data_IF_936482681408
#
_entry.id   IF_936482681408
#
_cell.length_a   1.000
_cell.length_b   1.000
_cell.length_c   1.000
_cell.angle_alpha   90.00
_cell.angle_beta   90.00
_cell.angle_gamma   90.00
#
_symmetry.space_group_name_H-M   'P 1'
#
loop_
_entity.id
_entity.type
_entity.pdbx_description
1 polymer ?
#
# COMPACT_ATOMS: atom_id res chain seq x y z
N UNK A 1 13.85 -35.89 -1.92
CA UNK A 1 13.37 -34.87 -1.41
C UNK A 1 12.57 -34.46 -0.10
N UNK A 2 13.36 -33.63 0.96
CA UNK A 2 12.17 -33.78 2.34
C UNK A 2 11.06 -32.97 2.14
N UNK A 3 10.17 -33.25 2.55
CA UNK A 3 8.67 -33.30 2.19
C UNK A 3 8.03 -33.24 3.43
N UNK A 4 8.16 -31.11 3.57
CA UNK A 4 7.62 -30.46 5.13
C UNK A 4 5.65 -30.21 4.87
N UNK A 5 5.08 -30.89 5.98
CA UNK A 5 3.49 -30.67 5.98
C UNK A 5 3.08 -29.69 6.60
N UNK A 6 2.16 -29.06 6.30
CA UNK A 6 2.01 -27.60 7.41
C UNK A 6 0.25 -27.73 7.33
N UNK A 7 -0.37 -26.83 7.98
CA UNK A 7 -2.21 -26.66 7.76
C UNK A 7 -2.57 -25.54 6.57
N UNK A 8 -1.61 -24.65 7.01
CA UNK A 8 -1.56 -23.30 6.01
C UNK A 8 0.11 -23.26 5.31
N UNK A 9 -0.07 -22.64 3.88
CA UNK A 9 0.90 -21.96 3.34
C UNK A 9 0.29 -20.42 3.14
N UNK A 10 1.19 -19.94 3.21
CA UNK A 10 0.93 -18.21 3.03
C UNK A 10 2.05 -18.15 1.66
N UNK A 11 1.56 -17.75 0.56
CA UNK A 11 2.90 -17.10 -0.61
C UNK A 11 2.60 -15.40 -0.77
N UNK A 12 3.46 -15.18 -0.28
CA UNK A 12 4.01 -13.65 -0.17
C UNK A 12 3.60 -13.14 1.37
N UNK A 13 4.62 -12.06 1.79
CA UNK A 13 4.60 -11.76 2.83
C UNK A 13 4.26 -10.20 2.42
N UNK A 14 3.04 -9.57 2.44
CA UNK A 14 2.47 -8.26 2.47
C UNK A 14 1.98 -8.28 3.61
N UNK A 15 1.58 -6.85 4.20
CA UNK A 15 0.64 -6.80 5.33
C UNK A 15 -0.49 -8.10 5.57
N UNK A 16 -1.54 -8.38 4.93
CA UNK A 16 -2.05 -9.10 5.19
C UNK A 16 -2.25 -10.39 5.50
N UNK A 17 -0.80 -11.15 4.96
CA UNK A 17 -0.31 -12.36 5.12
C UNK A 17 0.74 -12.28 6.68
N UNK A 18 1.73 -11.29 6.69
CA UNK A 18 1.89 -10.69 8.06
C UNK A 18 1.33 -10.86 8.70
N UNK A 19 -0.18 -10.39 9.26
CA UNK A 19 -1.49 -10.65 9.80
C UNK A 19 -1.47 -11.77 10.24
N UNK A 20 -1.87 -12.67 9.33
CA UNK A 20 -1.62 -14.02 9.36
C UNK A 20 -0.83 -14.76 9.96
N UNK A 21 0.30 -14.47 9.84
CA UNK A 21 1.16 -15.04 10.15
C UNK A 21 1.62 -14.81 11.66
N UNK A 22 1.77 -13.84 12.63
CA UNK A 22 1.47 -13.13 13.31
C UNK A 22 0.08 -13.50 14.27
N UNK A 23 -0.98 -13.82 13.56
CA UNK A 23 -2.28 -14.17 14.65
C UNK A 23 -1.84 -15.74 14.48
N UNK A 24 -1.32 -16.57 13.67
CA UNK A 24 -0.91 -18.63 13.57
C UNK A 24 0.56 -18.33 14.79
N UNK A 25 1.55 -17.48 15.01
CA UNK A 25 2.45 -18.18 15.64
C UNK A 25 2.47 -18.64 16.81
N UNK A 26 1.16 -18.16 17.70
CA UNK A 26 1.48 -18.10 19.04
C UNK A 26 0.83 -19.41 19.21
N UNK A 27 -0.31 -20.19 18.50
CA UNK A 27 -1.21 -20.95 18.22
C UNK A 27 0.01 -22.70 17.59
N UNK A 28 0.23 -23.25 18.91
CA UNK A 28 0.79 -24.64 19.08
C UNK A 28 0.00 -25.26 18.46
N UNK A 29 -1.18 -25.42 18.01
CA UNK A 29 -1.52 -26.45 17.34
C UNK A 29 -2.08 -26.14 15.91
N UNK A 30 -1.49 -25.21 15.58
CA UNK A 30 -1.75 -24.66 14.01
C UNK A 30 0.11 -25.00 13.12
N UNK A 31 0.11 -25.77 12.38
CA UNK A 31 1.36 -25.88 11.61
C UNK A 31 1.44 -24.97 10.52
N UNK A 32 1.99 -23.79 10.31
CA UNK A 32 2.22 -22.58 9.56
C UNK A 32 3.06 -21.98 8.61
N UNK A 33 3.53 -21.98 7.61
CA UNK A 33 4.36 -21.18 7.02
C UNK A 33 4.57 -20.19 5.89
N UNK A 34 4.78 -19.02 5.91
CA UNK A 34 4.61 -18.22 4.81
C UNK A 34 6.12 -17.96 4.31
N UNK A 35 6.00 -17.85 3.22
CA UNK A 35 6.84 -17.65 1.90
C UNK A 35 7.39 -16.61 1.11
N UNK A 36 8.34 -15.74 1.20
CA UNK A 36 8.59 -14.48 0.33
C UNK A 36 9.90 -14.59 -0.38
N UNK A 37 9.75 -14.07 -1.38
CA UNK A 37 10.71 -13.95 -2.53
C UNK A 37 11.74 -13.36 -2.47
N UNK A 38 11.46 -11.57 -1.78
CA UNK A 38 12.32 -10.95 -1.29
C UNK A 38 13.33 -11.55 0.22
N UNK A 39 14.44 -10.83 0.31
CA UNK A 39 15.47 -11.50 1.19
C UNK A 39 14.78 -10.38 2.49
N UNK A 40 13.62 -9.52 2.56
CA UNK A 40 13.96 -9.28 3.60
C UNK A 40 12.16 -8.35 3.39
N UNK A 41 11.72 -8.11 4.11
CA UNK A 41 10.11 -7.22 4.06
C UNK A 41 10.36 -6.50 3.78
N UNK A 42 9.64 -5.54 2.34
CA UNK A 42 9.64 -4.47 2.29
C UNK A 42 8.36 -4.39 1.46
N UNK A 43 7.34 -2.99 2.55
CA UNK A 43 5.99 -2.66 2.20
C UNK A 43 6.25 -1.23 1.03
N UNK A 44 5.86 -1.64 -0.58
CA UNK A 44 5.81 -0.24 -1.19
C UNK A 44 7.31 0.45 -1.08
N UNK A 45 8.53 0.06 -1.37
CA UNK A 45 9.56 0.59 -1.18
C UNK A 45 9.32 1.92 -2.11
N UNK A 46 9.41 1.56 -3.19
CA UNK A 46 9.92 2.58 -4.51
C UNK A 46 8.57 3.78 -3.90
N UNK A 47 7.48 3.53 -3.13
CA UNK A 47 6.79 5.04 -2.59
C UNK A 47 6.72 5.56 -1.52
N UNK A 48 7.90 4.68 -0.67
CA UNK A 48 7.77 5.78 0.61
C UNK A 48 8.95 6.84 0.14
N UNK A 49 7.86 7.83 0.23
CA UNK A 49 7.81 9.31 0.17
C UNK A 49 8.59 9.75 1.30
N UNK A 50 8.96 10.72 1.75
CA UNK A 50 9.24 11.41 3.15
C UNK A 50 7.96 11.56 3.61
N UNK A 51 7.81 12.09 4.55
CA UNK A 51 6.37 12.19 5.36
C UNK A 51 5.14 12.33 4.69
N UNK A 52 4.99 10.98 3.48
CA UNK A 52 3.51 10.28 3.41
C UNK A 52 3.23 9.46 4.18
N UNK A 53 2.03 9.85 4.88
CA UNK A 53 1.18 9.29 6.07
C UNK A 53 -0.14 8.20 5.48
N UNK A 54 -0.22 7.19 6.72
CA UNK A 54 -1.14 6.29 6.50
C UNK A 54 -2.17 6.76 6.32
N UNK A 55 -3.15 6.62 5.99
CA UNK A 55 -4.98 6.59 5.90
C UNK A 55 -6.00 5.87 6.69
N UNK A 56 -4.94 5.16 7.83
CA UNK A 56 -6.01 4.65 8.38
C UNK A 56 -5.03 4.73 10.17
N UNK A 57 -5.86 4.42 10.82
CA UNK A 57 -5.26 4.75 12.00
C UNK A 57 -4.62 3.56 12.33
N UNK A 58 -3.26 4.30 13.18
CA UNK A 58 -2.55 2.80 13.21
C UNK A 58 -2.99 2.03 14.88
N UNK A 59 -4.28 1.60 14.84
CA UNK A 59 -5.02 0.94 15.84
C UNK A 59 -5.58 0.05 15.31
N UNK A 60 -5.46 -0.31 13.58
CA UNK A 60 -6.00 -0.69 12.37
C UNK A 60 -4.57 -1.92 12.37
N UNK A 61 -3.77 -2.11 13.14
CA UNK A 61 -2.61 -2.96 12.96
C UNK A 61 -2.75 -4.07 12.40
N UNK A 62 -1.63 -4.95 12.36
CA UNK A 62 -1.89 -6.33 12.09
C UNK A 62 -2.54 -7.30 13.12
N UNK A 63 -2.92 -6.90 14.24
CA UNK A 63 -3.07 -7.79 15.31
C UNK A 63 -4.48 -7.23 16.44
N UNK A 64 -4.45 -6.07 16.74
CA UNK A 64 -5.02 -5.39 17.77
C UNK A 64 -6.57 -5.31 17.60
N UNK A 65 -7.08 -5.41 16.30
CA UNK A 65 -8.75 -6.06 16.05
C UNK A 65 -8.99 -7.29 16.17
N UNK A 66 -7.98 -7.66 16.42
CA UNK A 66 -8.32 -9.97 16.61
C UNK A 66 -7.82 -10.11 18.15
N UNK A 67 -6.61 -9.57 18.66
CA UNK A 67 -6.29 -9.80 19.51
C UNK A 67 -5.48 -8.72 19.96
N UNK A 68 -5.91 -7.71 21.04
CA UNK A 68 -5.56 -6.07 21.15
C UNK A 68 -4.14 -6.95 22.69
N UNK A 69 -4.14 -7.77 22.61
CA UNK A 69 -2.89 -8.66 24.26
C UNK A 69 -1.05 -9.05 23.17
N UNK A 70 -1.22 -9.22 22.10
CA UNK A 70 -0.93 -9.65 20.81
C UNK A 70 0.43 -8.91 21.08
N UNK A 71 1.72 -9.72 21.25
CA UNK A 71 2.94 -9.37 21.07
C UNK A 71 3.43 -8.14 19.79
N UNK A 72 2.57 -8.49 18.93
CA UNK A 72 2.93 -8.11 17.39
C UNK A 72 2.04 -6.73 17.21
N UNK A 73 1.43 -6.40 18.32
CA UNK A 73 0.98 -5.05 18.13
C UNK A 73 1.50 -3.58 18.35
N UNK A 74 1.57 -2.69 17.46
CA UNK A 74 2.01 -1.78 16.94
C UNK A 74 1.90 -0.83 18.27
N UNK A 75 1.26 -1.02 19.12
CA UNK A 75 1.40 -0.34 20.76
C UNK A 75 3.07 -0.93 21.43
N UNK A 76 2.90 -2.36 21.56
CA UNK A 76 3.91 -3.39 21.56
C UNK A 76 5.60 -2.75 21.17
N UNK A 77 5.32 -2.04 19.72
CA UNK A 77 6.48 -2.35 19.20
C UNK A 77 6.79 -0.88 19.59
N UNK A 78 6.41 0.33 19.74
CA UNK A 78 6.54 1.63 20.66
C UNK A 78 6.91 1.39 21.49
N UNK A 79 6.42 0.58 22.60
CA UNK A 79 6.94 0.73 23.68
C UNK A 79 8.05 0.05 24.13
N UNK A 80 8.82 -1.52 22.48
CA UNK A 80 9.85 -2.56 22.43
C UNK A 80 10.81 -1.39 21.62
N UNK A 81 10.29 -0.28 20.69
CA UNK A 81 11.11 0.51 20.65
C UNK A 81 11.70 2.21 21.21
N UNK A 82 11.26 2.10 22.42
CA UNK A 82 11.20 3.20 23.28
C UNK A 82 10.69 4.79 22.35
N UNK A 83 9.57 4.82 21.54
CA UNK A 83 9.40 5.16 21.11
C UNK A 83 7.67 6.05 21.79
N UNK A 84 7.27 4.90 22.47
CA UNK A 84 5.64 5.32 23.12
C UNK A 84 6.03 6.84 23.52
N UNK A 85 6.03 7.22 24.52
CA UNK A 85 5.94 8.29 24.90
C UNK A 85 6.29 9.83 23.53
N UNK A 86 7.17 9.82 23.23
CA UNK A 86 7.72 10.51 21.77
C UNK A 86 6.36 10.58 20.99
N UNK A 87 5.59 9.27 21.02
CA UNK A 87 4.65 9.00 19.83
C UNK A 87 3.57 10.08 20.79
N UNK A 88 2.94 9.45 21.58
CA UNK A 88 2.12 10.71 22.65
C UNK A 88 2.10 11.46 22.72
N UNK A 89 3.13 12.34 22.47
CA UNK A 89 3.38 13.58 22.90
C UNK A 89 3.54 14.42 21.80
N UNK A 90 3.52 13.37 20.33
CA UNK A 90 3.58 13.85 19.07
C UNK A 90 1.60 14.64 18.69
N UNK A 91 0.68 14.03 18.99
CA UNK A 91 -0.61 14.09 19.14
C UNK A 91 -1.23 14.00 17.65
N UNK A 92 -0.21 13.24 17.41
CA UNK A 92 -0.50 13.30 15.93
C UNK A 92 -1.30 11.81 15.29
N UNK A 93 -2.85 11.06 15.25
CA UNK A 93 -2.94 10.40 14.73
C UNK A 93 -2.47 9.39 13.55
N UNK A 94 -2.37 9.88 12.87
CA UNK A 94 -2.01 9.84 11.47
C UNK A 94 -0.52 9.13 11.61
N UNK A 95 -0.13 7.90 11.36
CA UNK A 95 1.25 7.16 11.22
C UNK A 95 2.00 7.16 9.95
N UNK A 96 3.02 8.09 9.66
CA UNK A 96 3.75 7.97 8.53
C UNK A 96 3.94 6.18 7.86
N UNK A 97 3.87 6.59 6.58
CA UNK A 97 3.86 4.81 6.20
C UNK A 97 5.66 4.79 6.58
N UNK A 98 6.82 5.09 6.50
CA UNK A 98 8.12 4.97 7.00
C UNK A 98 7.95 4.36 8.48
N UNK A 99 7.50 5.19 9.53
CA UNK A 99 7.14 4.37 10.81
C UNK A 99 6.25 3.01 11.03
N UNK A 100 5.22 3.05 9.84
CA UNK A 100 4.43 1.56 9.55
C UNK A 100 5.24 0.57 8.93
N UNK A 101 5.80 1.07 8.16
CA UNK A 101 7.02 0.07 7.31
C UNK A 101 7.81 -0.52 8.13
N UNK A 102 8.80 0.51 9.06
CA UNK A 102 9.49 -0.21 10.13
C UNK A 102 8.75 -1.34 10.98
N UNK A 103 7.69 -0.89 11.74
CA UNK A 103 6.74 -1.99 12.61
C UNK A 103 6.37 -2.95 11.65
N UNK A 104 6.36 -3.22 10.52
CA UNK A 104 5.78 -4.26 9.54
C UNK A 104 7.40 -4.98 9.70
N UNK A 105 8.26 -4.46 9.23
CA UNK A 105 9.76 -5.05 9.17
C UNK A 105 9.92 -5.41 10.16
N UNK A 106 10.02 -4.55 12.01
CA UNK A 106 10.27 -5.18 12.97
C UNK A 106 9.03 -6.68 13.38
N UNK A 107 8.10 -6.88 13.29
CA UNK A 107 7.24 -7.90 13.33
C UNK A 107 7.90 -8.90 12.47
N UNK A 108 8.10 -9.02 11.47
CA UNK A 108 8.25 -9.95 10.59
C UNK A 108 9.60 -10.32 10.89
N UNK A 109 10.67 -9.97 11.44
CA UNK A 109 11.88 -10.51 11.80
C UNK A 109 11.66 -11.02 13.11
N UNK A 110 10.75 -11.22 13.76
CA UNK A 110 10.33 -11.83 15.13
C UNK A 110 9.30 -13.34 14.54
N UNK A 111 9.11 -13.76 13.71
CA UNK A 111 7.79 -14.53 13.31
C UNK A 111 8.58 -15.95 13.23
N UNK A 112 8.42 -17.03 13.63
CA UNK A 112 9.11 -18.30 13.38
C UNK A 112 9.15 -18.89 12.48
N UNK A 113 7.55 -18.09 11.67
CA UNK A 113 6.51 -19.06 10.67
C UNK A 113 6.94 -18.04 9.52
N UNK A 114 7.57 -17.03 9.34
CA UNK A 114 8.11 -16.80 7.85
C UNK A 114 9.54 -17.13 7.25
N UNK A 115 9.55 -16.99 6.38
CA UNK A 115 10.54 -17.35 5.26
C UNK A 115 10.45 -16.21 4.22
N UNK A 116 12.15 -15.64 4.10
CA UNK A 116 12.46 -14.45 3.24
C UNK A 116 13.27 -15.69 1.90
N UNK A 117 13.67 -15.05 1.31
CA UNK A 117 14.32 -15.49 0.02
C UNK A 117 13.46 -16.94 -0.46
N UNK A 118 12.68 -17.19 -0.08
CA UNK A 118 11.25 -18.45 -0.43
C UNK A 118 10.87 -17.87 -1.82
N UNK A 119 11.15 -17.76 -2.95
CA UNK A 119 10.82 -17.85 -3.98
C UNK A 119 9.78 -19.19 -4.77
N UNK A 120 7.77 -19.02 -4.49
CA UNK A 120 6.85 -19.85 -4.60
C UNK A 120 7.70 -19.65 -6.41
N UNK A 121 7.64 -21.12 -7.00
CA UNK A 121 7.45 -21.01 -8.51
C UNK A 121 6.52 -21.60 -9.13
N UNK A 122 5.85 -22.69 -8.07
CA UNK A 122 4.81 -23.58 -9.05
C UNK A 122 3.86 -23.90 -7.20
N UNK A 123 2.48 -23.83 -7.78
CA UNK A 123 1.25 -24.68 -6.77
C UNK A 123 0.36 -25.69 -7.58
N UNK A 124 0.45 -26.52 -6.83
CA UNK A 124 -0.40 -28.07 -7.62
C UNK A 124 -1.29 -28.26 -6.15
N UNK A 125 -2.88 -28.53 -7.00
CA UNK A 125 -3.69 -29.10 -5.52
C UNK A 125 -3.39 -30.54 -5.96
N UNK A 126 -3.23 -31.85 -5.17
CA UNK A 126 -3.36 -33.23 -5.43
C UNK A 126 -4.11 -34.01 -4.68
N UNK A 127 -5.47 -34.83 -4.43
CA UNK A 127 -5.58 -35.59 -4.19
C UNK A 127 -6.61 -34.72 -3.13
N UNK A 128 -6.24 -34.21 -1.84
CA UNK A 128 -6.61 -33.16 -0.75
C UNK A 128 -6.27 -32.18 -0.09
N UNK A 129 -4.83 -32.08 -0.77
CA UNK A 129 -3.79 -30.68 -0.58
C UNK A 129 -3.38 -30.34 -1.74
N UNK A 130 -2.65 -29.38 -1.13
CA UNK A 130 -1.28 -27.96 -2.28
C UNK A 130 0.09 -28.93 -2.13
N UNK A 131 0.46 -28.66 -3.05
CA UNK A 131 2.13 -29.11 -3.70
C UNK A 131 2.63 -27.94 -3.45
N UNK A 132 3.51 -27.57 -2.86
CA UNK A 132 3.97 -26.11 -3.45
C UNK A 132 5.64 -26.29 -3.64
N UNK A 133 6.13 -25.79 -4.66
CA UNK A 133 7.66 -25.94 -5.00
C UNK A 133 8.43 -24.83 -4.89
N UNK A 134 9.08 -24.30 -3.75
CA UNK A 134 9.90 -23.02 -3.21
C UNK A 134 11.20 -23.51 -3.06
N UNK A 135 12.35 -22.83 -3.76
CA UNK A 135 13.56 -22.99 -3.69
C UNK A 135 14.21 -24.49 -4.10
N UNK A 136 13.89 -25.09 -4.94
CA UNK A 136 14.16 -26.57 -4.81
C UNK A 136 13.50 -27.37 -3.94
N UNK A 137 13.05 -26.92 -2.59
CA UNK A 137 12.38 -27.59 -1.75
C UNK A 137 10.77 -27.99 -1.83
N UNK A 138 10.06 -28.94 -1.35
CA UNK A 138 8.47 -29.09 -1.43
C UNK A 138 7.76 -29.18 -0.22
N UNK A 139 7.15 -28.37 -0.13
CA UNK A 139 6.25 -28.49 0.61
C UNK A 139 4.80 -28.78 0.43
N UNK A 140 3.60 -29.10 1.38
CA UNK A 140 2.28 -29.53 1.48
C UNK A 140 1.71 -28.67 2.17
N UNK A 141 0.36 -28.30 1.73
CA UNK A 141 -0.56 -28.08 2.81
C UNK A 141 -1.97 -28.25 2.90
N UNK A 142 -2.52 -27.97 3.72
CA UNK A 142 -4.65 -28.85 3.39
C UNK A 142 -5.01 -27.41 3.30
N UNK A 143 -4.06 -25.83 3.09
CA UNK A 143 -4.71 -24.83 3.35
C UNK A 143 -3.65 -23.85 2.37
N UNK A 144 -3.97 -22.88 1.50
CA UNK A 144 -3.19 -22.20 0.81
C UNK A 144 -3.92 -20.90 0.78
N UNK A 145 -3.13 -19.97 1.25
CA UNK A 145 -3.22 -18.49 1.28
C UNK A 145 -2.25 -17.57 0.40
N UNK A 146 -2.93 -16.88 -0.89
CA UNK A 146 -2.24 -16.27 -1.67
C UNK A 146 -2.15 -14.77 -1.00
N UNK A 147 -1.49 -14.40 -0.80
CA UNK A 147 -0.78 -12.55 -0.73
C UNK A 147 0.16 -11.71 -1.22
N UNK A 148 0.43 -12.22 -2.76
CA UNK A 148 1.35 -11.46 -3.23
C UNK A 148 1.22 -10.21 -4.03
N UNK A 149 0.09 -9.29 -3.28
CA UNK A 149 -0.19 -8.02 -3.69
C UNK A 149 0.13 -7.91 -5.19
N UNK A 150 -0.31 -6.38 -5.54
CA UNK A 150 -0.91 -6.39 -7.03
C UNK A 150 0.41 -5.55 -7.65
N UNK A 151 0.44 -5.75 -8.82
CA UNK A 151 1.46 -5.47 -10.33
C UNK A 151 1.53 -4.34 -10.47
N UNK A 152 2.00 -3.02 -11.17
CA UNK A 152 1.87 -2.14 -11.68
C UNK A 152 1.40 -1.93 -12.81
N UNK A 153 0.62 -0.99 -13.08
CA UNK A 153 -0.42 -1.01 -14.32
C UNK A 153 -0.27 0.09 -15.46
N UNK A 154 0.09 -0.74 -16.57
CA UNK A 154 0.67 0.48 -17.19
C UNK A 154 -0.50 0.71 -17.94
N UNK A 155 -1.09 1.60 -18.71
CA UNK A 155 -1.78 1.95 -19.84
C UNK A 155 -1.02 1.34 -20.79
N UNK A 156 -2.38 1.50 -21.95
CA UNK A 156 -1.78 0.39 -23.11
C UNK A 156 -1.57 1.28 -24.03
N UNK A 157 -1.54 2.90 -23.92
CA UNK A 157 -1.05 3.35 -25.08
C UNK A 157 0.63 3.90 -24.23
N UNK A 158 1.13 3.54 -23.26
CA UNK A 158 2.70 3.40 -22.66
C UNK A 158 3.04 2.14 -22.90
N UNK A 159 2.50 1.15 -22.83
CA UNK A 159 2.82 -0.18 -23.15
C UNK A 159 4.08 0.14 -23.85
N UNK A 160 5.12 -0.31 -23.44
CA UNK A 160 6.28 -0.39 -24.53
C UNK A 160 7.22 0.75 -24.74
N UNK A 161 6.59 2.15 -23.90
CA UNK A 161 7.08 3.12 -24.28
C UNK A 161 8.31 3.49 -22.63
N UNK A 162 8.02 2.52 -21.85
CA UNK A 162 8.93 2.87 -20.50
C UNK A 162 10.33 2.59 -20.80
N UNK A 163 10.78 3.78 -20.43
CA UNK A 163 12.48 3.63 -20.43
C UNK A 163 13.13 4.60 -18.79
N UNK A 164 13.84 5.09 -18.71
CA UNK A 164 14.93 5.89 -18.04
C UNK A 164 13.80 7.03 -17.77
N UNK A 165 13.24 8.07 -18.62
CA UNK A 165 12.65 8.95 -18.16
C UNK A 165 11.07 8.58 -18.49
N UNK A 166 10.12 7.78 -18.74
CA UNK A 166 9.33 7.61 -18.72
C UNK A 166 9.07 6.13 -17.60
N UNK A 167 8.72 6.24 -16.64
CA UNK A 167 8.75 4.82 -15.34
C UNK A 167 6.98 5.24 -14.60
N UNK A 168 6.74 3.59 -14.19
CA UNK A 168 5.42 3.56 -13.44
C UNK A 168 6.21 4.59 -11.91
N UNK A 169 4.89 4.89 -11.24
CA UNK A 169 5.10 5.94 -9.73
C UNK A 169 6.14 4.98 -8.46
N UNK A 170 5.35 3.33 -9.11
CA UNK A 170 6.30 2.17 -7.83
C UNK A 170 7.99 2.69 -7.94
N UNK A 171 8.23 3.27 -8.93
CA UNK A 171 9.98 2.84 -9.14
C UNK A 171 10.92 4.52 -8.36
N UNK A 172 9.31 5.48 -7.89
CA UNK A 172 10.06 6.97 -7.65
C UNK A 172 11.88 6.78 -7.15
N UNK A 173 11.41 5.98 -5.61
CA UNK A 173 12.44 5.89 -4.24
C UNK A 173 13.86 5.17 -4.84
N UNK A 174 13.69 3.98 -6.23
CA UNK A 174 14.48 3.38 -6.47
C UNK A 174 15.93 3.90 -7.35
N UNK A 175 15.26 5.03 -8.18
CA UNK A 175 15.69 5.69 -9.69
C UNK A 175 15.90 7.01 -8.96
N UNK A 176 14.78 7.67 -7.85
CA UNK A 176 15.64 8.91 -7.38
C UNK A 176 15.70 10.13 -8.77
N UNK A 177 15.08 10.24 -9.77
CA UNK A 177 15.68 10.89 -11.17
C UNK A 177 15.83 12.11 -10.35
N UNK A 178 17.04 13.36 -11.34
CA UNK A 178 17.59 14.55 -11.19
C UNK A 178 16.49 14.77 -12.29
N UNK A 179 15.57 15.84 -11.89
CA UNK A 179 14.05 16.57 -12.21
C UNK A 179 14.69 18.03 -12.59
N UNK A 180 15.79 18.43 -12.53
CA UNK A 180 16.13 19.95 -12.21
C UNK A 180 16.26 20.56 -13.75
N UNK A 181 15.44 21.54 -14.19
CA UNK A 181 15.33 22.28 -15.24
C UNK A 181 14.73 21.64 -16.48
N UNK A 182 13.88 20.21 -16.18
CA UNK A 182 13.21 18.98 -17.15
C UNK A 182 11.60 19.58 -16.71
N UNK A 183 10.79 19.03 -17.71
CA UNK A 183 9.55 19.32 -18.15
C UNK A 183 8.91 18.16 -17.74
N UNK A 184 8.21 17.71 -16.56
CA UNK A 184 7.60 16.49 -15.75
C UNK A 184 6.41 16.91 -15.99
N UNK A 185 6.05 15.33 -16.54
CA UNK A 185 4.15 14.89 -16.30
C UNK A 185 4.08 14.41 -15.14
N UNK A 186 2.69 14.34 -14.74
CA UNK A 186 2.63 13.28 -13.50
C UNK A 186 0.93 13.02 -14.25
N UNK A 187 1.22 11.39 -14.58
CA UNK A 187 -0.06 10.48 -15.03
C UNK A 187 -0.61 10.28 -13.26
N UNK A 188 -1.80 10.32 -13.46
CA UNK A 188 -2.56 9.87 -12.33
C UNK A 188 -3.09 10.60 -11.38
N UNK A 189 -4.67 10.57 -11.08
CA UNK A 189 -5.35 11.51 -9.73
C UNK A 189 -5.47 11.38 -8.17
N UNK A 190 -4.94 9.97 -8.02
CA UNK A 190 -5.01 9.42 -7.06
C UNK A 190 -4.38 9.93 -6.26
N UNK A 191 -4.12 9.45 -4.28
CA UNK A 191 -3.27 9.75 -3.65
C UNK A 191 -1.52 9.46 -3.62
N UNK A 192 -0.92 8.80 -4.94
CA UNK A 192 0.34 8.65 -5.24
C UNK A 192 0.78 9.93 -5.28
N UNK A 193 0.08 10.15 -7.33
CA UNK A 193 -0.04 10.94 -7.78
C UNK A 193 0.25 12.89 -6.92
N UNK A 194 -0.84 12.64 -6.13
CA UNK A 194 -0.56 13.54 -5.14
C UNK A 194 1.00 13.73 -4.20
N UNK A 195 1.05 12.52 -4.10
CA UNK A 195 2.24 12.32 -3.20
C UNK A 195 3.77 12.77 -4.10
N UNK A 196 3.57 12.39 -5.08
CA UNK A 196 4.63 12.80 -6.11
C UNK A 196 4.71 14.22 -6.78
N UNK A 197 3.56 14.48 -6.68
CA UNK A 197 3.48 16.06 -7.19
C UNK A 197 4.11 16.83 -5.99
N UNK A 198 3.55 16.57 -4.77
CA UNK A 198 4.13 17.62 -3.74
C UNK A 198 5.80 17.54 -3.55
N UNK A 199 6.21 16.55 -3.51
CA UNK A 199 7.37 16.09 -3.39
C UNK A 199 8.24 16.71 -4.27
N UNK A 200 7.73 16.65 -5.72
CA UNK A 200 8.71 16.94 -6.37
C UNK A 200 8.34 19.17 -6.48
N UNK A 201 7.45 19.42 -6.33
CA UNK A 201 7.48 20.72 -6.08
C UNK A 201 7.65 21.35 -4.90
N UNK A 202 7.94 20.44 -3.65
CA UNK A 202 8.87 20.99 -2.57
C UNK A 202 10.55 21.05 -3.23
N UNK A 203 11.03 20.29 -3.94
CA UNK A 203 11.75 20.06 -4.44
C UNK A 203 13.15 19.04 -4.14
N UNK A 204 12.27 17.91 -3.79
CA UNK A 204 13.20 17.17 -3.19
C UNK A 204 13.82 15.89 -4.34
N UNK A 205 13.30 15.73 -5.91
CA UNK A 205 14.21 15.29 -6.80
C UNK A 205 14.72 17.14 -7.68
N UNK A 206 14.88 17.85 -7.20
CA UNK A 206 15.30 19.11 -7.58
C UNK A 206 14.36 19.35 -8.63
N UNK A 207 14.46 20.92 -8.66
CA UNK A 207 13.44 21.69 -9.09
C UNK A 207 12.91 21.47 -10.79
N UNK A 208 11.98 21.55 -11.17
CA UNK A 208 11.46 21.30 -12.60
C UNK A 208 11.41 22.64 -13.17
N UNK A 209 11.91 23.05 -14.92
CA UNK A 209 11.33 23.87 -15.30
C UNK A 209 9.21 23.80 -15.66
N UNK A 210 9.07 23.21 -15.95
CA UNK A 210 7.81 22.64 -16.03
C UNK A 210 7.06 21.48 -14.90
N UNK A 211 5.90 21.29 -14.17
CA UNK A 211 5.35 20.29 -13.91
C UNK A 211 4.21 20.53 -14.19
N UNK A 212 3.59 19.74 -14.59
CA UNK A 212 2.45 19.33 -15.48
C UNK A 212 1.33 17.88 -14.58
N UNK A 213 0.15 17.81 -13.88
CA UNK A 213 -0.47 16.63 -12.99
C UNK A 213 -1.78 16.46 -14.35
N UNK A 214 -1.85 15.47 -14.81
CA UNK A 214 -2.60 15.12 -15.25
C UNK A 214 -3.70 13.97 -15.05
N UNK A 215 -5.05 14.10 -14.94
CA UNK A 215 -5.96 13.08 -14.19
C UNK A 215 -6.84 12.76 -15.63
N UNK A 216 -7.63 11.42 -15.19
CA UNK A 216 -8.60 11.46 -16.12
C UNK A 216 -10.18 11.68 -15.66
N UNK A 217 -9.69 11.73 -14.06
CA UNK A 217 -10.98 12.44 -13.36
C UNK A 217 -11.02 14.12 -13.79
N UNK A 218 -12.33 14.50 -13.64
CA UNK A 218 -12.76 15.43 -13.88
C UNK A 218 -13.00 16.47 -12.19
N UNK A 219 -12.33 15.88 -11.41
CA UNK A 219 -11.55 17.09 -10.05
C UNK A 219 -10.58 15.84 -9.62
N UNK A 220 -9.79 16.77 -8.62
CA UNK A 220 -8.78 15.91 -7.70
C UNK A 220 -9.24 15.93 -6.39
N UNK A 221 -10.65 14.53 -6.40
CA UNK A 221 -11.26 14.94 -5.48
C UNK A 221 -10.65 14.15 -3.90
N UNK A 222 -11.22 14.55 -2.90
CA UNK A 222 -10.92 14.61 -1.41
C UNK A 222 -11.30 12.67 -1.31
N UNK A 223 -10.56 12.26 -0.13
CA UNK A 223 -10.57 10.79 0.20
C UNK A 223 -11.87 11.16 1.33
N UNK A 224 -13.31 10.56 1.21
CA UNK A 224 -14.27 10.53 2.08
C UNK A 224 -13.84 9.33 3.16
N UNK A 225 -13.44 10.19 4.53
CA UNK A 225 -13.34 10.00 5.56
C UNK A 225 -14.39 10.37 6.52
N UNK A 226 -15.51 10.19 6.03
CA UNK A 226 -16.69 10.51 6.91
C UNK A 226 -16.52 9.49 7.79
N UNK A 227 -17.26 9.69 9.00
CA UNK A 227 -17.45 8.39 10.11
C UNK A 227 -18.73 8.25 9.46
N UNK A 228 -19.82 7.71 8.63
CA UNK A 228 -20.66 7.11 7.89
C UNK A 228 -20.04 6.26 6.76
N UNK A 229 -19.14 6.44 5.76
CA UNK A 229 -18.15 5.98 5.34
C UNK A 229 -17.41 5.10 5.26
N UNK A 230 -17.03 5.43 6.87
CA UNK A 230 -15.96 4.80 7.38
C UNK A 230 -16.72 3.27 7.72
N UNK A 231 -18.09 3.06 8.10
CA UNK A 231 -18.25 1.87 7.73
C UNK A 231 -18.54 0.97 6.76
N UNK A 232 -18.15 1.30 5.90
CA UNK A 232 -18.05 0.21 4.78
C UNK A 232 -16.81 -0.89 4.96
N UNK A 233 -15.87 -0.28 5.83
CA UNK A 233 -14.55 -0.57 6.11
C UNK A 233 -15.02 -1.75 7.65
N UNK A 234 -16.33 -1.61 8.47
CA UNK A 234 -16.63 -2.49 9.22
C UNK A 234 -16.66 -4.20 9.11
N UNK A 235 -16.67 -5.26 9.97
CA UNK A 235 -16.99 -6.70 9.50
C UNK A 235 -18.29 -7.11 9.12
N UNK A 236 -19.42 -6.31 9.83
CA UNK A 236 -21.14 -6.15 9.41
C UNK A 236 -20.74 -6.13 7.94
N UNK A 237 -20.51 -5.02 7.64
CA UNK A 237 -20.72 -4.35 6.08
C UNK A 237 -20.14 -5.50 4.82
N UNK A 238 -18.71 -5.60 5.34
CA UNK A 238 -17.97 -7.18 4.86
C UNK A 238 -18.82 -8.46 4.74
N UNK A 239 -19.61 -8.84 6.02
CA UNK A 239 -20.16 -9.96 5.57
C UNK A 239 -21.22 -9.97 5.29
N UNK A 240 -22.08 -8.59 4.93
CA UNK A 240 -23.19 -8.25 4.20
C UNK A 240 -23.05 -7.97 2.60
N UNK A 241 -21.98 -7.33 2.15
CA UNK A 241 -21.45 -7.33 1.08
C UNK A 241 -21.30 -8.46 -0.08
N UNK A 242 -20.58 -9.73 1.10
CA UNK A 242 -20.10 -10.90 0.45
C UNK A 242 -21.32 -11.25 -0.36
N UNK A 243 -22.56 -11.27 0.77
CA UNK A 243 -24.00 -12.41 0.06
C UNK A 243 -24.29 -11.17 -1.10
N UNK A 244 -24.22 -9.95 -1.36
CA UNK A 244 -24.91 -9.13 -2.71
C UNK A 244 -24.88 -10.18 -3.76
N UNK A 245 -25.85 -9.94 -4.73
CA UNK A 245 -25.45 -10.37 -5.84
C UNK A 245 -23.85 -9.36 -6.93
N UNK A 246 -23.55 -10.01 -7.95
CA UNK A 246 -22.39 -9.27 -8.33
C UNK A 246 -22.13 -8.09 -8.98
N UNK A 247 -23.77 -7.55 -9.63
CA UNK A 247 -24.11 -6.25 -9.96
C UNK A 247 -24.30 -5.40 -9.24
N UNK A 248 -24.76 -6.06 -7.78
CA UNK A 248 -24.76 -5.30 -6.51
C UNK A 248 -23.23 -5.14 -6.42
N UNK A 249 -22.57 -5.79 -6.01
CA UNK A 249 -20.83 -5.83 -5.57
C UNK A 249 -20.62 -4.34 -6.40
N UNK A 250 -20.45 -4.81 -7.94
CA UNK A 250 -19.94 -3.92 -8.53
C UNK A 250 -20.40 -2.28 -8.82
N UNK A 251 -21.68 -2.26 -8.76
CA UNK A 251 -22.23 -0.63 -8.32
C UNK A 251 -21.72 -0.02 -7.12
N UNK A 252 -21.68 -0.56 -5.59
CA UNK A 252 -21.31 -0.54 -4.30
C UNK A 252 -19.92 0.00 -4.63
N UNK A 253 -18.93 -0.79 -4.99
CA UNK A 253 -17.56 -0.35 -5.24
C UNK A 253 -17.72 0.42 -6.16
N UNK A 254 -18.14 0.66 -7.23
CA UNK A 254 -18.33 2.10 -7.65
C UNK A 254 -18.56 3.26 -7.28
N UNK A 255 -19.64 3.30 -6.22
CA UNK A 255 -20.16 4.22 -5.62
C UNK A 255 -19.34 4.81 -4.56
N UNK A 256 -18.67 3.89 -4.08
CA UNK A 256 -18.10 4.35 -2.83
C UNK A 256 -16.09 4.46 -3.10
N UNK A 257 -15.54 4.79 -4.04
CA UNK A 257 -14.70 4.87 -4.69
C UNK A 257 -13.78 5.60 -4.37
N UNK A 258 -14.56 6.72 -3.96
CA UNK A 258 -13.85 8.05 -2.93
C UNK A 258 -13.22 7.63 -1.71
N UNK A 259 -13.98 6.65 -1.17
CA UNK A 259 -13.37 5.77 0.09
C UNK A 259 -11.67 5.16 0.45
N UNK A 260 -11.32 4.52 -1.39
CA UNK A 260 -10.37 3.99 -1.37
C UNK A 260 -9.59 5.03 -2.24
N UNK A 261 -10.03 5.61 -3.54
CA UNK A 261 -9.29 6.23 -4.20
C UNK A 261 -8.49 7.98 -4.07
N UNK A 262 -9.42 8.16 -3.21
CA UNK A 262 -9.21 9.65 -3.16
C UNK A 262 -8.05 10.29 -2.46
N UNK A 263 -8.14 12.07 -2.28
CA UNK A 263 -6.40 12.51 -2.31
C UNK A 263 -6.89 12.69 -0.29
N UNK A 264 -6.05 12.26 0.02
CA UNK A 264 -6.17 12.70 1.82
C UNK A 264 -6.37 14.46 2.04
N UNK A 265 -7.37 14.94 2.81
CA UNK A 265 -7.65 16.49 3.20
C UNK A 265 -5.92 16.88 3.96
N UNK A 266 -5.44 16.32 4.10
CA UNK A 266 -4.03 16.50 4.40
C UNK A 266 -2.79 17.13 3.54
N UNK A 267 -2.95 16.11 2.61
CA UNK A 267 -2.04 16.17 1.09
C UNK A 267 -3.23 17.11 0.41
N UNK A 268 -4.17 17.46 0.11
CA UNK A 268 -4.76 18.60 -0.65
C UNK A 268 -4.55 19.93 0.26
N UNK A 269 -4.71 20.18 1.43
CA UNK A 269 -4.56 21.38 2.10
C UNK A 269 -3.00 22.01 2.14
N UNK A 270 -2.21 21.16 1.85
CA UNK A 270 -0.46 20.94 2.01
C UNK A 270 -0.12 21.62 0.49
N UNK A 271 -0.58 21.18 -0.09
CA UNK A 271 -0.40 21.69 -1.80
C UNK A 271 -1.66 22.47 -2.43
N UNK A 272 -2.64 22.18 -2.63
CA UNK A 272 -3.96 23.09 -3.01
C UNK A 272 -3.53 24.68 -2.80
N UNK A 273 -3.67 25.13 -1.45
CA UNK A 273 -4.09 26.25 -0.63
C UNK A 273 -2.22 27.15 -1.62
N UNK A 274 -1.15 26.81 -1.45
CA UNK A 274 0.02 27.56 -2.24
C UNK A 274 -0.30 27.76 -3.54
N UNK A 275 -0.60 26.37 -4.38
CA UNK A 275 -0.82 26.51 -6.08
C UNK A 275 -1.92 27.31 -5.73
N UNK A 276 -3.19 27.25 -5.51
CA UNK A 276 -4.16 28.34 -5.64
C UNK A 276 -4.06 29.93 -5.63
N UNK A 277 -3.01 29.96 -4.17
CA UNK A 277 -2.66 31.62 -3.81
C UNK A 277 -1.27 31.85 -4.59
N UNK A 278 -0.65 31.08 -5.73
CA UNK A 278 0.31 31.32 -6.56
C UNK A 278 -0.19 31.57 -8.19
N UNK A 279 -1.48 31.85 -8.45
CA UNK A 279 -1.75 31.52 -9.67
C UNK A 279 -1.39 30.47 -10.62
N UNK A 280 -1.49 29.41 -9.87
CA UNK A 280 -1.26 28.07 -11.10
C UNK A 280 -2.93 28.04 -11.41
N UNK A 281 -2.72 28.00 -12.86
CA UNK A 281 -4.08 27.91 -13.72
C UNK A 281 -4.64 26.40 -14.20
N UNK A 282 -5.36 26.01 -13.46
CA UNK A 282 -6.41 24.69 -13.69
C UNK A 282 -6.91 25.50 -15.10
N UNK A 283 -6.66 24.64 -15.99
CA UNK A 283 -6.91 24.18 -17.35
C UNK A 283 -7.60 22.44 -17.58
N UNK A 284 -9.07 22.62 -17.17
CA UNK A 284 -9.43 21.85 -18.30
C UNK A 284 -9.75 21.37 -19.03
N UNK A 285 -8.93 19.97 -19.99
CA UNK A 285 -8.44 20.23 -21.73
C UNK A 285 -10.16 19.27 -22.01
N UNK A 286 -10.68 20.30 -23.13
CA UNK A 286 -11.53 19.45 -23.60
C UNK A 286 -11.76 17.98 -23.65
N UNK A 287 -12.94 17.47 -23.04
CA UNK A 287 -12.66 16.08 -22.85
C UNK A 287 -12.65 15.27 -20.99
N UNK A 288 -12.29 16.78 -20.22
CA UNK A 288 -12.50 16.04 -18.90
C UNK A 288 -11.51 15.60 -17.96
N UNK A 289 -10.06 16.15 -18.87
CA UNK A 289 -8.53 16.10 -18.13
C UNK A 289 -8.48 17.52 -17.61
N UNK A 290 -8.17 17.35 -16.27
CA UNK A 290 -7.26 18.34 -15.93
C UNK A 290 -5.92 18.22 -16.06
N UNK A 291 -5.07 19.96 -16.12
CA UNK A 291 -3.64 20.01 -15.76
C UNK A 291 -3.73 21.40 -14.95
N UNK A 292 -2.66 21.18 -13.76
CA UNK A 292 -2.51 22.08 -13.47
C UNK A 292 -1.08 22.48 -13.91
N UNK A 293 -1.11 23.72 -14.40
CA UNK A 293 0.00 24.51 -15.09
C UNK A 293 0.84 25.49 -14.23
N UNK A 294 2.28 25.59 -14.18
CA UNK A 294 3.04 26.37 -13.58
C UNK A 294 3.54 27.66 -14.78
N UNK A 295 2.57 28.57 -14.70
CA UNK A 295 3.62 29.77 -15.19
C UNK A 295 4.53 30.41 -14.80
N UNK A 296 5.37 30.34 -15.62
CA UNK A 296 7.24 30.40 -15.00
C UNK A 296 7.02 32.29 -14.25
#
# INVERSE_FOLDING_TARGET
>A
MKTIDYDLVGVGIGPFNLSIAALAAPKSELSTQFLERKPEFAWHPGLLLNHAKMQTSFLKDLVTAVDPTSPYSFLNYLVQKQKFYPFTARGDFMISRLEFSDYMAWVAKQLPNTQFDAGVSDVRFEGDHFVIQSNGETLTSKHLVVGTGTQPVVPDCAKGKLTDNCFHAHEMMQRKPDLRGKRVVIVGGGQTGADIFQHIFAGDFGKPRQLDWVSRRANLEGLDESCFSDQFFMPDYVNQFYHLDKAQQAREVSRQKLTSDGITDDCLSTFIRPCIMTSMCCKTLSGGAFNLIRNS
#
